data_IF_328284906193
#
_entry.id   IF_328284906193
#
_cell.length_a   1.000
_cell.length_b   1.000
_cell.length_c   1.000
_cell.angle_alpha   90.00
_cell.angle_beta   90.00
_cell.angle_gamma   90.00
#
_symmetry.space_group_name_H-M   'P 1'
#
loop_
_entity.id
_entity.type
_entity.pdbx_description
1 polymer ?
#
# COMPACT_ATOMS: atom_id res chain seq x y z
N UNK A 1 -4.23 51.89 -28.82
CA UNK A 1 -4.82 50.39 -28.92
C UNK A 1 -4.17 49.43 -27.90
N UNK A 2 -4.70 49.53 -26.78
CA UNK A 2 -4.29 48.06 -25.61
C UNK A 2 -4.70 46.95 -26.70
N UNK A 3 -3.19 46.15 -26.68
CA UNK A 3 -3.87 44.79 -27.27
C UNK A 3 -4.04 43.76 -26.08
N UNK A 4 -5.16 43.33 -26.14
CA UNK A 4 -5.86 41.96 -25.56
C UNK A 4 -4.96 40.87 -25.01
N UNK A 5 -4.32 40.57 -24.07
CA UNK A 5 -4.13 39.63 -23.95
C UNK A 5 -4.56 38.53 -23.15
N UNK A 6 -4.25 37.06 -22.95
CA UNK A 6 -5.00 35.82 -22.88
C UNK A 6 -4.36 35.53 -21.47
N UNK A 7 -4.95 35.70 -20.22
CA UNK A 7 -3.59 34.87 -19.20
C UNK A 7 -4.19 33.42 -19.11
N UNK A 8 -2.68 32.69 -18.91
CA UNK A 8 -3.32 31.58 -18.10
C UNK A 8 -3.91 31.44 -16.98
N UNK A 9 -4.45 30.80 -15.92
CA UNK A 9 -5.20 30.78 -14.75
C UNK A 9 -4.23 29.70 -13.68
N UNK A 10 -3.36 29.14 -14.55
CA UNK A 10 -2.35 28.37 -13.73
C UNK A 10 -1.30 28.66 -13.55
N UNK A 11 -0.25 29.59 -14.73
CA UNK A 11 1.04 29.82 -14.79
C UNK A 11 0.94 31.03 -14.97
N UNK A 12 0.17 32.01 -14.88
CA UNK A 12 -0.21 33.87 -15.48
C UNK A 12 0.82 33.92 -16.29
N UNK A 13 1.10 32.80 -17.65
CA UNK A 13 1.67 33.30 -18.61
C UNK A 13 0.47 33.82 -19.56
N UNK A 14 1.23 35.42 -19.57
CA UNK A 14 0.63 36.21 -21.43
C UNK A 14 0.46 35.49 -22.88
N UNK A 15 -0.72 35.37 -23.35
CA UNK A 15 -0.91 34.92 -24.70
C UNK A 15 -1.26 36.00 -25.60
N UNK A 16 -1.10 36.44 -27.02
CA UNK A 16 -1.66 37.49 -27.74
C UNK A 16 -2.51 36.96 -28.24
N UNK A 17 -2.93 35.40 -28.36
CA UNK A 17 -4.09 34.87 -29.12
C UNK A 17 -4.29 34.08 -27.95
N UNK A 18 -5.91 33.90 -28.06
CA UNK A 18 -6.85 33.09 -27.60
C UNK A 18 -6.48 31.42 -27.54
N UNK A 19 -6.43 31.40 -29.22
CA UNK A 19 -6.20 29.73 -29.71
C UNK A 19 -4.65 29.26 -29.37
N UNK A 20 -3.93 30.22 -28.90
CA UNK A 20 -2.59 29.70 -28.40
C UNK A 20 -2.87 29.82 -26.72
N UNK A 21 -3.21 30.32 -26.01
CA UNK A 21 -3.74 29.58 -24.47
C UNK A 21 -4.64 28.78 -24.49
N UNK A 22 -5.59 28.38 -25.37
CA UNK A 22 -6.44 27.04 -25.31
C UNK A 22 -5.76 25.72 -25.50
N UNK A 23 -4.47 25.99 -26.88
CA UNK A 23 -3.56 24.58 -26.37
C UNK A 23 -2.59 24.83 -25.72
N UNK A 24 -2.26 25.46 -24.74
CA UNK A 24 -1.39 25.74 -23.57
C UNK A 24 -1.54 24.85 -22.84
N UNK A 25 -0.67 24.26 -22.17
CA UNK A 25 -0.45 23.15 -21.47
C UNK A 25 0.80 23.20 -20.40
N UNK A 26 0.53 23.86 -19.22
CA UNK A 26 2.01 24.45 -18.59
C UNK A 26 1.76 23.37 -17.00
N UNK A 27 3.09 22.77 -16.57
CA UNK A 27 3.24 21.71 -15.46
C UNK A 27 2.10 22.11 -14.18
N UNK A 28 1.53 23.41 -14.40
CA UNK A 28 0.34 23.90 -13.41
C UNK A 28 -0.63 23.51 -13.86
N UNK A 29 -0.99 23.36 -14.70
CA UNK A 29 -1.84 23.42 -15.89
C UNK A 29 -2.33 21.45 -15.72
N UNK A 30 -0.92 20.75 -15.91
CA UNK A 30 -1.65 19.32 -15.92
C UNK A 30 -1.34 18.80 -14.75
N UNK A 31 -0.73 19.42 -13.60
CA UNK A 31 -1.54 19.02 -12.23
C UNK A 31 -2.33 19.07 -11.94
N UNK A 32 -3.07 20.36 -12.00
CA UNK A 32 -4.93 20.08 -11.76
C UNK A 32 -5.75 19.17 -12.89
N UNK A 33 -4.99 18.80 -13.91
CA UNK A 33 -5.76 17.73 -14.63
C UNK A 33 -5.46 16.58 -14.12
N UNK A 34 -4.14 16.11 -13.54
CA UNK A 34 -4.19 14.87 -12.48
C UNK A 34 -4.73 14.70 -11.74
N UNK A 35 -5.48 15.54 -11.11
CA UNK A 35 -6.27 15.34 -9.63
C UNK A 35 -6.70 14.56 -9.65
N UNK A 36 -7.58 13.74 -10.09
CA UNK A 36 -8.69 12.20 -10.23
C UNK A 36 -8.06 11.07 -10.53
N UNK A 37 -6.30 11.16 -10.59
CA UNK A 37 -5.21 9.91 -10.56
C UNK A 37 -4.96 9.28 -9.23
N UNK A 38 -5.43 8.05 -9.17
CA UNK A 38 -5.25 6.97 -8.27
C UNK A 38 -3.58 7.42 -7.26
N UNK A 39 -2.80 7.36 -7.84
CA UNK A 39 -1.33 7.56 -7.55
C UNK A 39 -1.27 9.59 -6.92
N UNK A 40 -2.34 10.49 -7.73
CA UNK A 40 -1.93 11.74 -7.02
C UNK A 40 -2.84 11.92 -6.12
N UNK A 41 -3.72 10.98 -5.79
CA UNK A 41 -4.62 11.54 -4.66
C UNK A 41 -3.86 10.41 -3.30
N UNK A 42 -3.78 9.70 -3.66
CA UNK A 42 -2.66 9.10 -2.41
C UNK A 42 -1.30 10.48 -2.50
N UNK A 43 -0.81 10.59 -2.76
CA UNK A 43 0.20 11.98 -2.88
C UNK A 43 -0.55 12.61 -2.45
N UNK A 44 -1.99 13.32 -2.57
CA UNK A 44 -2.50 14.49 -1.68
C UNK A 44 -2.37 13.76 -0.31
N UNK A 45 -3.24 12.80 -0.25
CA UNK A 45 -3.48 12.26 1.22
C UNK A 45 -2.37 12.23 2.08
N UNK A 46 -1.37 11.40 1.75
CA UNK A 46 0.50 11.76 2.17
C UNK A 46 0.70 13.18 2.07
N UNK A 47 0.65 13.66 1.31
CA UNK A 47 0.95 15.27 2.22
C UNK A 47 -0.08 15.78 3.18
N UNK A 48 -0.72 15.77 3.09
CA UNK A 48 -2.39 16.00 4.07
C UNK A 48 -1.67 15.66 5.21
N UNK A 49 -1.50 14.61 5.23
CA UNK A 49 -0.78 13.79 6.88
C UNK A 49 0.50 13.96 6.86
N UNK A 50 1.56 14.28 5.79
CA UNK A 50 2.81 14.90 6.84
C UNK A 50 2.78 15.87 6.89
N UNK A 51 1.88 17.30 7.01
CA UNK A 51 1.58 18.46 7.35
C UNK A 51 0.83 18.26 8.75
N UNK A 52 -0.06 17.17 9.16
CA UNK A 52 -0.68 17.56 10.03
C UNK A 52 -0.15 16.66 11.14
N UNK A 53 1.06 15.73 10.91
CA UNK A 53 2.09 14.88 11.52
C UNK A 53 3.41 16.28 11.89
N UNK A 54 3.63 16.72 11.38
CA UNK A 54 4.66 17.85 11.50
C UNK A 54 4.65 18.97 11.96
N UNK A 55 3.23 19.39 11.66
CA UNK A 55 3.42 21.16 11.69
C UNK A 55 2.34 21.48 12.84
N UNK A 56 1.32 20.56 12.82
CA UNK A 56 0.47 21.09 13.94
C UNK A 56 -0.53 21.60 13.04
N UNK A 57 -1.47 21.32 11.95
CA UNK A 57 -1.76 22.13 11.21
C UNK A 57 -2.67 22.95 11.92
N UNK A 58 -2.46 24.71 12.03
CA UNK A 58 -3.58 25.29 12.05
C UNK A 58 -4.38 25.55 10.61
N UNK A 59 -3.96 25.64 9.99
CA UNK A 59 -4.53 26.17 8.69
C UNK A 59 -4.86 24.13 7.31
N UNK A 60 -5.89 24.49 7.35
CA UNK A 60 -6.45 22.61 6.44
C UNK A 60 -5.70 23.19 4.86
N UNK A 61 -4.86 22.18 4.15
CA UNK A 61 -4.18 22.08 3.43
C UNK A 61 -5.32 21.84 2.34
N UNK A 62 -5.41 22.61 1.27
CA UNK A 62 -6.58 21.85 0.09
C UNK A 62 -5.40 21.15 -1.30
N UNK A 63 -6.04 20.73 -2.22
CA UNK A 63 -5.06 21.11 -3.57
C UNK A 63 -4.37 21.44 -4.49
N UNK A 64 -5.31 22.80 -4.32
CA UNK A 64 -4.50 24.17 -4.84
C UNK A 64 -2.82 23.91 -3.69
N UNK A 65 -3.11 24.06 -2.73
CA UNK A 65 -2.11 24.21 -1.90
C UNK A 65 -1.03 23.09 -2.12
N UNK A 66 -1.54 21.59 -2.32
CA UNK A 66 -0.56 20.67 -2.61
C UNK A 66 0.17 21.11 -4.05
N UNK A 67 -1.04 21.11 -5.21
CA UNK A 67 -0.60 21.54 -6.84
C UNK A 67 0.53 22.45 -6.60
N UNK A 68 0.49 23.29 -6.23
CA UNK A 68 1.90 24.61 -6.08
C UNK A 68 2.79 24.30 -5.56
N UNK A 69 2.92 23.00 -4.53
CA UNK A 69 3.64 22.61 -3.74
C UNK A 69 5.10 22.69 -4.40
N UNK A 70 6.33 23.06 -3.56
CA UNK A 70 7.74 22.60 -4.22
C UNK A 70 7.65 21.03 -3.94
N UNK A 71 7.27 20.47 -3.20
CA UNK A 71 7.37 18.85 -3.20
C UNK A 71 5.90 18.00 -3.65
N UNK A 72 5.02 18.85 -4.50
CA UNK A 72 4.21 17.99 -4.92
C UNK A 72 4.58 16.64 -5.83
N UNK A 73 5.92 16.83 -6.57
CA UNK A 73 6.75 15.74 -7.83
C UNK A 73 6.76 14.57 -6.70
N UNK A 74 7.37 14.86 -5.47
CA UNK A 74 7.85 13.78 -4.57
C UNK A 74 6.97 13.13 -3.99
N UNK A 75 5.71 13.39 -3.04
CA UNK A 75 4.61 12.75 -3.34
C UNK A 75 3.45 12.21 -3.81
N UNK A 76 3.48 12.52 -5.42
CA UNK A 76 3.28 12.09 -6.71
C UNK A 76 3.59 11.24 -7.05
N UNK A 77 5.17 11.14 -7.07
CA UNK A 77 5.60 9.98 -7.40
C UNK A 77 6.16 8.48 -6.03
N UNK A 78 5.65 9.23 -4.91
CA UNK A 78 5.38 7.92 -3.95
C UNK A 78 3.77 7.74 -3.47
N UNK A 79 2.86 8.35 -4.09
CA UNK A 79 1.74 7.81 -4.08
C UNK A 79 1.40 6.38 -5.46
N UNK A 80 2.14 7.26 -6.80
CA UNK A 80 1.86 6.38 -7.56
C UNK A 80 3.07 4.78 -7.43
N UNK A 81 4.49 5.31 -6.82
CA UNK A 81 4.87 3.88 -6.23
C UNK A 81 3.96 2.96 -5.23
N UNK A 82 3.27 3.52 -4.54
CA UNK A 82 1.73 2.67 -3.69
C UNK A 82 1.18 2.12 -4.47
N UNK A 83 1.27 3.10 -5.75
CA UNK A 83 0.03 2.00 -6.20
C UNK A 83 0.34 0.41 -7.49
N UNK A 84 1.99 1.31 -8.07
CA UNK A 84 2.62 0.23 -8.73
C UNK A 84 2.84 -0.89 -7.64
N UNK A 85 3.21 -1.04 -6.77
CA UNK A 85 3.63 -1.80 -5.73
C UNK A 85 2.18 -2.41 -4.98
N UNK A 86 1.01 -2.19 -4.94
CA UNK A 86 0.10 -2.18 -4.32
C UNK A 86 -0.23 -2.38 -2.80
N UNK A 87 0.73 -1.37 -2.66
CA UNK A 87 0.87 -0.68 -1.07
C UNK A 87 -0.45 -1.25 0.17
N UNK A 88 0.31 -2.35 1.35
CA UNK A 88 -1.09 -2.80 2.49
C UNK A 88 -1.21 -1.25 2.99
N UNK A 89 -1.73 -1.12 3.35
CA UNK A 89 -2.54 0.20 4.02
C UNK A 89 -1.47 1.18 4.20
N UNK A 90 -1.32 2.09 3.13
CA UNK A 90 -0.90 3.01 2.59
C UNK A 90 -0.82 4.21 3.47
N UNK A 91 -2.13 4.75 4.65
CA UNK A 91 -2.29 5.65 5.59
C UNK A 91 -0.91 5.17 6.74
N UNK A 92 -1.55 4.17 7.19
CA UNK A 92 -0.01 3.34 8.04
C UNK A 92 1.10 3.67 7.61
N UNK A 93 1.37 3.27 6.25
CA UNK A 93 2.28 3.30 5.73
C UNK A 93 3.03 4.85 5.85
N UNK A 94 2.23 5.84 5.94
CA UNK A 94 2.78 7.41 5.69
C UNK A 94 3.14 7.33 7.32
N UNK A 95 2.02 7.41 8.40
CA UNK A 95 2.27 7.46 9.67
C UNK A 95 3.78 7.26 10.07
N UNK A 96 3.82 5.74 9.73
CA UNK A 96 5.01 4.92 9.89
C UNK A 96 6.65 5.46 9.73
N UNK A 97 6.56 6.18 8.22
CA UNK A 97 7.62 6.48 7.52
C UNK A 97 8.09 8.01 8.44
N UNK A 98 7.10 8.94 8.53
CA UNK A 98 6.82 10.41 9.23
C UNK A 98 7.50 9.93 10.87
N UNK A 99 6.98 8.89 11.23
CA UNK A 99 7.66 8.41 13.15
C UNK A 99 9.20 7.94 12.70
N UNK A 100 9.22 7.19 12.11
CA UNK A 100 10.55 6.74 11.74
C UNK A 100 11.72 7.97 10.93
N UNK A 101 11.14 9.26 10.97
CA UNK A 101 12.29 10.31 10.23
C UNK A 101 12.74 9.78 8.97
N UNK A 102 12.26 9.26 8.32
CA UNK A 102 12.46 8.65 6.82
C UNK A 102 12.55 9.78 5.79
N UNK A 103 13.67 10.35 5.21
CA UNK A 103 13.30 11.29 3.91
C UNK A 103 12.60 11.04 3.18
N UNK A 104 11.59 12.08 2.57
CA UNK A 104 10.85 12.21 1.78
C UNK A 104 10.97 11.37 0.80
N UNK A 105 12.49 12.02 0.10
CA UNK A 105 12.79 11.09 -1.60
C UNK A 105 13.09 9.63 -0.64
N UNK A 106 13.46 8.75 0.35
CA UNK A 106 13.56 7.05 0.59
C UNK A 106 11.79 6.86 0.51
N UNK A 107 11.37 7.73 0.67
CA UNK A 107 9.94 6.63 0.89
C UNK A 107 9.40 5.92 -0.21
N UNK A 108 10.36 5.59 -1.66
CA UNK A 108 9.77 4.90 -2.78
C UNK A 108 11.20 4.03 -2.47
N UNK A 109 12.13 3.68 -1.91
CA UNK A 109 12.56 2.85 -1.56
C UNK A 109 12.14 1.19 -1.30
N UNK A 110 12.21 0.34 -2.13
CA UNK A 110 11.89 -1.22 -1.70
C UNK A 110 12.29 -1.32 0.02
N UNK A 111 13.83 -1.11 0.41
CA UNK A 111 14.20 -1.43 1.75
C UNK A 111 12.94 -0.43 2.84
N UNK A 112 12.90 0.35 2.49
CA UNK A 112 11.88 1.17 3.66
C UNK A 112 10.35 0.52 3.56
N UNK A 113 9.37 0.20 2.65
CA UNK A 113 8.88 -0.55 2.26
C UNK A 113 8.43 -1.69 3.17
N UNK A 114 10.24 -2.69 3.32
CA UNK A 114 9.79 -3.89 3.54
C UNK A 114 9.75 -3.81 5.18
N UNK A 115 11.10 -3.09 5.98
CA UNK A 115 10.92 -2.17 7.52
C UNK A 115 9.46 -2.55 7.47
N UNK A 116 8.57 -1.16 6.68
CA UNK A 116 7.54 -1.16 7.35
C UNK A 116 6.40 -2.24 7.16
N UNK A 117 6.21 -2.96 6.28
CA UNK A 117 5.58 -3.99 6.13
C UNK A 117 6.22 -5.27 6.91
N UNK A 118 6.93 -5.67 7.46
CA UNK A 118 8.06 -6.31 8.42
C UNK A 118 7.15 -6.16 10.06
N UNK A 119 7.38 -4.54 10.53
CA UNK A 119 6.28 -4.57 11.71
C UNK A 119 4.69 -4.69 11.45
N UNK A 120 4.21 -3.91 10.35
CA UNK A 120 2.90 -3.84 10.15
C UNK A 120 2.39 -5.19 10.27
N UNK A 121 2.81 -5.91 9.45
CA UNK A 121 2.39 -7.41 9.41
C UNK A 121 2.24 -8.11 11.60
N UNK A 122 3.44 -7.88 12.05
CA UNK A 122 3.38 -8.61 13.30
C UNK A 122 2.57 -7.73 14.42
N UNK A 123 1.92 -6.45 14.11
CA UNK A 123 1.24 -5.29 14.88
C UNK A 123 -0.45 -5.51 14.19
N UNK A 124 -0.18 -5.77 13.15
CA UNK A 124 -2.16 -5.85 12.28
C UNK A 124 -2.91 -6.43 13.06
N UNK A 125 -4.50 -6.02 12.94
CA UNK A 125 -5.56 -6.48 13.40
C UNK A 125 -5.72 -8.10 12.52
N UNK A 126 -6.05 -8.99 13.61
CA UNK A 126 -6.61 -9.70 12.81
C UNK A 126 -7.52 -10.25 11.87
N UNK A 127 -8.45 -9.10 12.13
CA UNK A 127 -9.48 -8.64 11.09
C UNK A 127 -8.70 -8.57 9.80
N UNK A 128 -8.13 -7.77 9.76
CA UNK A 128 -7.31 -6.99 8.10
C UNK A 128 -6.53 -8.10 7.72
N UNK A 129 -6.16 -8.77 8.81
CA UNK A 129 -5.19 -9.64 7.88
C UNK A 129 -5.90 -10.71 7.61
N UNK A 130 -6.98 -11.67 8.31
CA UNK A 130 -7.92 -12.28 7.90
C UNK A 130 -8.93 -11.77 6.63
N UNK A 131 -9.46 -10.52 6.32
CA UNK A 131 -10.02 -10.05 5.14
C UNK A 131 -8.87 -9.95 3.76
N UNK A 132 -7.95 -9.96 4.27
CA UNK A 132 -6.87 -9.23 2.99
C UNK A 132 -6.20 -10.68 2.58
N UNK A 133 -5.98 -11.65 3.45
CA UNK A 133 -6.11 -12.62 2.94
C UNK A 133 -7.16 -13.66 2.07
N UNK A 134 -8.52 -13.59 2.37
CA UNK A 134 -9.14 -14.11 1.75
C UNK A 134 -9.53 -13.01 0.73
N UNK A 135 -9.53 -12.06 0.58
CA UNK A 135 -9.78 -10.97 -0.78
C UNK A 135 -8.54 -11.86 -1.39
N UNK A 136 -7.52 -11.69 -0.98
CA UNK A 136 -6.64 -12.33 -2.22
C UNK A 136 -6.69 -14.00 -2.84
N UNK A 137 -7.37 -14.53 -2.25
CA UNK A 137 -7.04 -15.95 -2.44
C UNK A 137 -8.59 -16.25 -3.64
N UNK A 138 -9.75 -15.26 -3.26
CA UNK A 138 -10.65 -14.81 -3.90
C UNK A 138 -10.23 -14.65 -5.25
N UNK A 139 -9.60 -13.37 -5.40
CA UNK A 139 -9.27 -13.23 -7.11
C UNK A 139 -8.13 -14.25 -7.60
N UNK A 140 -7.74 -15.00 -6.69
CA UNK A 140 -7.13 -16.53 -7.63
C UNK A 140 -7.92 -17.46 -8.12
N UNK A 141 -9.04 -17.41 -6.80
CA UNK A 141 -10.11 -18.29 -7.48
C UNK A 141 -10.67 -17.94 -8.59
N UNK A 142 -11.18 -16.81 -8.95
CA UNK A 142 -11.89 -16.08 -9.85
C UNK A 142 -10.92 -16.46 -11.16
N UNK A 143 -9.43 -16.24 -11.11
CA UNK A 143 -8.85 -16.68 -12.19
C UNK A 143 -8.59 -17.90 -12.56
N UNK A 144 -8.48 -18.92 -11.79
CA UNK A 144 -7.91 -20.36 -11.79
C UNK A 144 -9.08 -20.91 -12.03
N UNK A 145 -10.52 -21.05 -11.24
CA UNK A 145 -11.88 -22.02 -10.98
C UNK A 145 -11.58 -22.67 -10.05
N UNK A 146 -10.41 -22.82 -9.00
CA UNK A 146 -10.19 -23.33 -7.65
C UNK A 146 -11.15 -22.66 -6.84
N UNK A 147 -11.20 -23.36 -5.84
CA UNK A 147 -11.76 -22.98 -3.97
C UNK A 147 -10.58 -22.04 -3.67
N UNK A 148 -10.96 -21.16 -2.89
CA UNK A 148 -10.39 -20.01 -2.47
C UNK A 148 -9.22 -20.59 -1.96
N UNK A 149 -9.93 -21.29 -0.67
CA UNK A 149 -9.45 -21.72 0.06
C UNK A 149 -8.21 -22.91 -0.08
N UNK A 150 -8.37 -23.52 -0.97
CA UNK A 150 -7.30 -24.25 -1.72
C UNK A 150 -5.88 -23.17 -2.02
N UNK A 151 -5.68 -22.29 -2.17
CA UNK A 151 -4.55 -21.44 -2.50
C UNK A 151 -3.40 -21.67 -2.20
N UNK A 152 -3.26 -22.13 -0.94
CA UNK A 152 -2.33 -22.41 -0.19
C UNK A 152 -1.73 -23.86 -0.26
N UNK A 153 -2.52 -25.02 -1.20
CA UNK A 153 -2.56 -25.78 -1.06
C UNK A 153 -2.15 -26.58 -2.84
N UNK A 154 -2.60 -26.08 -3.66
CA UNK A 154 -2.98 -25.91 -5.36
C UNK A 154 -1.77 -24.42 -5.84
N UNK A 155 -1.89 -23.30 -5.09
CA UNK A 155 -1.46 -22.41 -5.56
C UNK A 155 0.16 -22.81 -6.34
N UNK A 156 0.57 -22.38 -7.17
CA UNK A 156 2.11 -22.21 -7.80
C UNK A 156 2.53 -21.96 -6.40
N UNK A 157 4.18 -22.76 -5.92
CA UNK A 157 4.90 -22.56 -4.62
C UNK A 157 5.72 -21.56 -4.82
N UNK A 158 5.70 -20.55 -6.00
CA UNK A 158 6.28 -18.88 -6.15
C UNK A 158 5.56 -18.24 -5.59
N UNK A 159 4.22 -18.70 -6.03
CA UNK A 159 3.36 -17.65 -6.35
C UNK A 159 2.92 -17.77 -4.55
N UNK A 160 2.73 -18.77 -3.54
CA UNK A 160 2.48 -18.41 -2.61
C UNK A 160 3.66 -17.65 -1.28
N UNK A 161 4.90 -18.18 -1.84
CA UNK A 161 5.91 -17.60 -1.25
C UNK A 161 5.70 -16.39 -1.13
N UNK A 162 5.67 -16.04 -2.45
CA UNK A 162 5.69 -14.36 -2.88
C UNK A 162 4.55 -13.72 -2.32
N UNK A 163 3.17 -14.68 -1.95
CA UNK A 163 1.75 -13.64 -1.25
C UNK A 163 2.35 -13.33 0.19
N UNK A 164 3.15 -14.67 0.72
CA UNK A 164 3.33 -14.40 1.85
C UNK A 164 4.68 -13.37 2.02
N UNK A 165 5.64 -13.02 1.63
CA UNK A 165 6.58 -12.46 1.68
C UNK A 165 6.08 -11.25 1.16
N UNK A 166 4.76 -10.82 0.48
CA UNK A 166 4.80 -9.52 0.00
C UNK A 166 3.23 -8.83 1.02
N UNK A 167 2.97 -10.02 2.19
CA UNK A 167 2.22 -9.60 2.97
C UNK A 167 0.38 -9.69 2.35
N UNK A 168 0.44 -9.92 1.36
CA UNK A 168 -0.64 -10.55 0.75
C UNK A 168 -1.59 -11.60 1.84
N UNK A 169 -0.62 -12.83 1.77
CA UNK A 169 -0.96 -13.67 2.85
C UNK A 169 -0.58 -13.83 4.38
N UNK A 170 -1.40 -13.63 5.26
CA UNK A 170 -0.61 -13.25 6.50
C UNK A 170 -0.23 -14.57 7.71
N UNK A 171 0.74 -14.67 8.27
CA UNK A 171 1.04 -16.03 9.16
C UNK A 171 0.12 -16.15 9.62
N UNK A 172 -1.18 -15.37 10.14
CA UNK A 172 -2.32 -15.92 11.18
C UNK A 172 -3.15 -16.73 10.08
N UNK A 173 -3.33 -16.54 8.50
CA UNK A 173 -3.79 -17.51 8.11
C UNK A 173 -2.84 -18.76 7.83
N UNK A 174 -1.43 -18.69 7.85
CA UNK A 174 -0.57 -19.92 7.68
C UNK A 174 -0.41 -20.64 8.25
N UNK A 175 -0.33 -20.24 9.75
CA UNK A 175 -0.38 -21.24 11.13
C UNK A 175 -1.66 -21.66 11.23
N UNK A 176 -3.11 -21.01 11.14
CA UNK A 176 -4.46 -21.58 11.73
C UNK A 176 -4.77 -22.38 10.68
N UNK A 177 -4.33 -22.84 9.69
CA UNK A 177 -4.88 -23.74 8.76
C UNK A 177 -4.12 -25.03 8.50
N UNK A 178 -4.28 -25.85 8.01
CA UNK A 178 -4.06 -27.10 7.70
C UNK A 178 -3.36 -26.93 6.21
N UNK A 179 -3.58 -26.37 5.22
CA UNK A 179 -3.15 -26.34 3.97
C UNK A 179 -2.13 -25.26 4.15
N UNK A 180 -1.83 -24.33 4.89
CA UNK A 180 -0.70 -23.60 5.58
C UNK A 180 0.34 -24.28 6.32
N UNK A 181 -0.01 -25.21 7.19
CA UNK A 181 1.10 -26.09 7.88
C UNK A 181 1.78 -27.27 7.35
N UNK A 182 1.07 -27.67 5.76
CA UNK A 182 1.12 -28.39 4.97
C UNK A 182 2.02 -27.74 4.13
N UNK A 183 2.03 -26.49 3.29
CA UNK A 183 2.81 -25.55 3.08
C UNK A 183 4.11 -25.67 3.05
N UNK A 184 4.11 -24.91 4.76
CA UNK A 184 5.28 -24.77 5.69
C UNK A 184 6.54 -25.92 5.54
N UNK A 185 5.55 -26.94 5.55
CA UNK A 185 6.63 -28.37 5.78
C UNK A 185 7.11 -28.73 4.50
N UNK A 186 6.25 -28.74 3.31
CA UNK A 186 6.75 -28.94 2.12
C UNK A 186 7.84 -27.96 1.46
N UNK A 187 7.88 -26.59 1.75
CA UNK A 187 9.07 -25.65 1.05
C UNK A 187 10.10 -25.98 0.98
N UNK A 188 11.04 -26.33 -0.17
CA UNK A 188 12.26 -26.27 -0.40
C UNK A 188 13.40 -24.99 0.12
N UNK A 189 14.66 -25.00 0.32
CA UNK A 189 15.95 -24.34 0.72
C UNK A 189 15.07 -22.47 0.51
N UNK A 190 14.97 -22.79 -1.09
CA UNK A 190 15.03 -20.73 -1.70
C UNK A 190 13.24 -20.38 -1.38
N UNK A 191 11.94 -21.19 -1.43
CA UNK A 191 10.94 -20.83 -0.40
C UNK A 191 11.39 -19.99 1.06
N UNK A 192 12.12 -21.07 1.52
CA UNK A 192 12.07 -21.17 3.07
C UNK A 192 13.15 -19.51 2.98
N UNK A 193 14.33 -19.47 2.46
CA UNK A 193 14.58 -18.68 2.58
C UNK A 193 14.02 -16.69 2.36
N UNK A 194 12.81 -17.09 1.37
CA UNK A 194 12.51 -15.81 1.01
C UNK A 194 10.73 -15.93 2.12
N UNK A 195 10.29 -17.22 2.59
CA UNK A 195 9.27 -16.94 3.63
C UNK A 195 10.19 -16.69 5.15
N UNK A 196 10.42 -17.30 5.04
CA UNK A 196 11.18 -16.85 6.87
C UNK A 196 10.86 -15.90 7.22
N UNK A 197 11.81 -14.76 7.16
CA UNK A 197 11.45 -13.70 7.70
C UNK A 197 10.31 -13.36 7.71
N UNK A 198 9.25 -13.58 7.57
CA UNK A 198 8.10 -13.28 7.31
C UNK A 198 6.93 -14.51 8.28
N UNK A 199 7.38 -15.86 8.45
CA UNK A 199 6.94 -16.19 9.42
C UNK A 199 7.61 -17.01 10.53
N UNK A 200 8.43 -16.05 11.03
CA UNK A 200 9.80 -16.08 12.44
C UNK A 200 8.50 -17.16 12.87
N UNK A 201 8.80 -18.46 13.28
CA UNK A 201 7.83 -19.11 14.11
C UNK A 201 8.14 -19.00 15.93
N UNK A 202 9.36 -18.15 15.78
CA UNK A 202 9.33 -18.13 18.06
C UNK A 202 8.76 -16.91 18.16
N UNK A 203 8.65 -16.05 17.16
CA UNK A 203 7.69 -15.03 17.11
C UNK A 203 6.45 -14.96 17.18
N UNK A 204 5.71 -15.90 16.01
CA UNK A 204 4.48 -16.27 15.46
C UNK A 204 4.09 -17.32 17.03
N UNK A 205 4.63 -18.20 17.59
CA UNK A 205 4.24 -18.96 18.61
C UNK A 205 4.02 -18.57 19.90
N UNK A 206 4.91 -17.32 20.17
CA UNK A 206 4.74 -15.82 21.45
C UNK A 206 3.45 -15.51 21.26
N UNK A 207 3.30 -14.82 19.73
CA UNK A 207 1.95 -14.11 19.37
C UNK A 207 0.95 -14.68 20.01
N UNK A 208 0.99 -16.12 19.44
CA UNK A 208 -0.59 -16.66 19.55
C UNK A 208 -1.05 -16.93 21.43
N UNK A 209 0.35 -16.93 22.20
CA UNK A 209 0.05 -17.45 23.29
C UNK A 209 -0.04 -16.27 23.93
N UNK A 210 0.44 -14.99 23.53
CA UNK A 210 0.20 -13.98 24.47
C UNK A 210 -1.69 -13.50 23.77
N UNK A 211 -2.03 -13.91 22.49
CA UNK A 211 -4.15 -13.58 22.14
C UNK A 211 -4.61 -15.04 21.74
N UNK A 212 -4.42 -16.09 22.64
CA UNK A 212 -5.41 -17.02 23.39
C UNK A 212 -6.86 -16.76 22.24
N UNK A 213 -7.35 -16.08 22.46
CA UNK A 213 -8.40 -15.60 21.86
C UNK A 213 -8.63 -15.31 20.67
N UNK A 214 -7.61 -14.32 19.98
CA UNK A 214 -7.29 -14.35 18.68
C UNK A 214 -7.12 -15.64 17.56
N UNK A 215 -6.40 -16.35 18.28
CA UNK A 215 -5.71 -17.29 17.64
C UNK A 215 -6.54 -18.29 17.34
N UNK A 216 -8.30 -18.57 18.83
CA UNK A 216 -9.20 -19.51 18.69
C UNK A 216 -10.21 -18.87 17.63
N UNK A 217 -10.64 -17.65 17.52
CA UNK A 217 -11.32 -16.85 16.46
C UNK A 217 -10.77 -17.19 15.14
N UNK A 218 -9.30 -16.90 14.96
CA UNK A 218 -9.07 -17.28 13.52
C UNK A 218 -9.11 -18.85 13.26
N UNK A 219 -8.95 -19.77 13.78
CA UNK A 219 -8.94 -21.03 14.16
C UNK A 219 -10.56 -20.94 13.56
N UNK A 220 -11.54 -20.65 13.85
CA UNK A 220 -12.37 -20.62 14.26
C UNK A 220 -13.40 -20.35 12.16
N UNK A 221 -13.30 -19.52 12.33
CA UNK A 221 -13.62 -18.17 11.32
C UNK A 221 -12.39 -19.12 9.66
N UNK A 222 -11.42 -19.06 9.74
CA UNK A 222 -11.04 -20.81 8.74
C UNK A 222 -11.60 -21.87 8.64
N UNK A 223 -12.23 -22.46 9.65
CA UNK A 223 -12.60 -23.49 9.54
C UNK A 223 -14.10 -23.70 9.05
N UNK A 224 -14.64 -22.59 9.24
CA UNK A 224 -15.96 -22.19 9.01
C UNK A 224 -16.56 -21.62 7.53
N UNK A 225 -14.89 -20.69 6.84
CA UNK A 225 -14.70 -21.05 5.46
C UNK A 225 -14.43 -22.00 4.83
N UNK A 226 -13.70 -22.98 5.07
CA UNK A 226 -13.11 -24.23 4.60
C UNK A 226 -12.13 -24.38 4.59
N UNK A 227 -11.39 -23.93 5.25
CA UNK A 227 -9.65 -23.52 5.57
C UNK A 227 -9.30 -24.79 5.81
#
# INVERSE_FOLDING_TARGET
MIAETYKCKYCEREFRKESTLAVHLCEQKRRFQEEKEVGVQIGLQSYLKFYTMTQGSAKLKTYADFATSPYYKAFVKFGRHCVAINAINVPKFVEWVIKQNKKLDHWCKEAVYDEYLHEYIRREALTDALERGIEYTMKWSERTGHPAQDFLRYGNDNAVAFAISTGRISPWLVFNCESGQQYLEEMNADQTKIVWPWIDPDFWQKKFRDYPADQAYCEEILKQAGW
#
